data_IF_114321890465
#
_entry.id   IF_114321890465
#
_cell.length_a   1.000
_cell.length_b   1.000
_cell.length_c   1.000
_cell.angle_alpha   90.00
_cell.angle_beta   90.00
_cell.angle_gamma   90.00
#
_symmetry.space_group_name_H-M   'P 1'
#
loop_
_entity.id
_entity.type
_entity.pdbx_description
1 polymer ?
#
# COMPACT_ATOMS: atom_id res chain seq x y z
N UNK A 1 16.97 7.70 26.60
CA UNK A 1 15.75 6.89 27.79
C UNK A 1 16.42 5.69 28.03
N UNK A 2 16.66 5.39 29.67
CA UNK A 2 16.98 4.28 29.80
C UNK A 2 15.62 3.31 30.14
N UNK A 3 14.91 2.13 29.69
CA UNK A 3 13.61 1.44 29.77
C UNK A 3 14.27 0.64 30.32
N UNK A 4 13.82 0.10 31.75
CA UNK A 4 13.68 -1.00 32.31
C UNK A 4 13.37 -2.36 31.62
N UNK A 5 14.39 -3.41 31.70
CA UNK A 5 14.21 -4.52 30.67
C UNK A 5 12.50 -5.10 30.66
N UNK A 6 11.66 -4.67 32.06
CA UNK A 6 10.48 -5.58 32.22
C UNK A 6 9.31 -4.33 31.59
N UNK A 7 9.52 -3.37 30.95
CA UNK A 7 8.96 -2.14 30.73
C UNK A 7 8.28 -2.48 29.89
N UNK A 8 7.39 -2.84 29.33
CA UNK A 8 6.68 -3.52 27.63
C UNK A 8 5.86 -2.40 27.57
N UNK A 9 5.22 -1.83 27.85
CA UNK A 9 4.20 -0.56 27.87
C UNK A 9 5.11 0.47 27.57
N UNK A 10 6.42 1.03 28.20
CA UNK A 10 7.38 2.38 27.73
C UNK A 10 8.11 1.88 27.01
N UNK A 11 7.73 0.64 26.15
CA UNK A 11 8.71 0.32 24.62
C UNK A 11 8.12 0.62 23.78
N UNK A 12 6.87 -0.03 24.24
CA UNK A 12 5.48 0.43 23.26
C UNK A 12 5.38 2.24 23.18
N UNK A 13 5.40 3.03 23.76
CA UNK A 13 4.90 4.38 23.91
C UNK A 13 6.80 5.09 23.32
N UNK A 14 7.84 4.67 23.66
CA UNK A 14 9.08 4.95 22.99
C UNK A 14 8.82 4.56 21.52
N UNK A 15 7.96 3.27 21.06
CA UNK A 15 8.19 2.98 19.32
C UNK A 15 7.35 3.94 18.59
N UNK A 16 6.19 4.73 19.42
CA UNK A 16 5.29 5.93 18.84
C UNK A 16 5.97 6.69 18.62
N UNK A 17 6.78 7.48 19.43
CA UNK A 17 7.72 8.44 19.13
C UNK A 17 8.49 8.38 18.39
N UNK A 18 9.48 7.51 17.98
CA UNK A 18 10.49 7.04 17.27
C UNK A 18 9.89 6.92 15.95
N UNK A 19 8.98 6.73 15.88
CA UNK A 19 8.05 6.17 14.37
C UNK A 19 7.75 7.78 14.25
N UNK A 20 7.40 8.45 15.05
CA UNK A 20 6.79 10.14 14.55
C UNK A 20 7.96 10.83 14.56
N UNK A 21 9.15 10.11 14.66
CA UNK A 21 10.40 10.78 13.96
C UNK A 21 11.13 10.64 12.86
N UNK A 22 10.98 9.54 12.48
CA UNK A 22 10.76 8.60 11.43
C UNK A 22 12.43 7.96 11.47
N UNK A 23 12.14 7.86 12.66
CA UNK A 23 13.80 6.89 13.14
C UNK A 23 13.59 5.59 13.08
N UNK A 24 13.57 4.94 11.67
CA UNK A 24 13.50 3.34 11.56
C UNK A 24 14.16 2.26 12.13
N UNK A 25 15.81 3.06 12.00
CA UNK A 25 17.07 2.41 13.09
C UNK A 25 16.33 1.59 14.53
N UNK A 26 16.17 2.97 15.03
CA UNK A 26 15.78 2.63 16.48
C UNK A 26 14.99 2.21 16.41
N UNK A 27 13.93 2.47 15.48
CA UNK A 27 12.51 0.98 15.93
C UNK A 27 12.97 0.09 15.87
N UNK A 28 13.63 -0.34 14.98
CA UNK A 28 14.13 -1.96 14.97
C UNK A 28 14.66 -2.38 16.08
N UNK A 29 16.00 -1.43 16.71
CA UNK A 29 17.19 -1.72 17.93
C UNK A 29 15.24 -1.81 18.92
N UNK A 30 14.95 -1.30 19.23
CA UNK A 30 14.17 -1.25 20.55
C UNK A 30 13.01 -2.60 20.64
N UNK A 31 12.52 -3.01 19.23
CA UNK A 31 11.51 -3.97 19.26
C UNK A 31 12.92 -5.13 19.34
N UNK A 32 13.96 -5.05 18.90
CA UNK A 32 14.59 -6.77 19.18
C UNK A 32 14.88 -7.04 20.51
N UNK A 33 15.21 -5.54 21.32
CA UNK A 33 16.03 -5.68 22.85
C UNK A 33 14.36 -5.82 23.22
N UNK A 34 12.85 -5.27 22.81
CA UNK A 34 11.80 -6.23 23.34
C UNK A 34 11.50 -7.30 23.66
N UNK A 35 12.18 -8.13 22.44
CA UNK A 35 11.95 -9.48 22.06
C UNK A 35 12.41 -10.06 22.68
N UNK A 36 13.60 -9.65 23.48
CA UNK A 36 14.95 -10.84 24.32
C UNK A 36 14.15 -11.10 25.72
N UNK A 37 12.87 -10.36 26.26
CA UNK A 37 12.23 -9.96 27.54
C UNK A 37 10.97 -10.63 26.88
N UNK A 38 10.17 -10.31 26.28
CA UNK A 38 8.84 -10.84 25.58
C UNK A 38 8.87 -11.75 24.41
N UNK A 39 9.62 -12.94 23.78
CA UNK A 39 9.45 -13.51 22.34
C UNK A 39 8.25 -13.32 22.17
N UNK A 40 6.76 -13.50 22.87
CA UNK A 40 5.70 -14.15 22.09
C UNK A 40 4.82 -12.50 21.63
N UNK A 41 5.49 -11.43 21.87
CA UNK A 41 4.48 -9.86 21.71
C UNK A 41 4.58 -9.73 20.21
N UNK A 42 3.48 -10.04 19.74
CA UNK A 42 3.44 -9.76 18.37
C UNK A 42 3.76 -8.46 18.14
N UNK A 43 2.87 -7.07 18.75
CA UNK A 43 3.28 -5.64 18.15
C UNK A 43 4.78 -5.49 17.64
N UNK A 44 5.95 -6.19 18.71
CA UNK A 44 7.40 -6.10 18.38
C UNK A 44 7.79 -6.71 17.20
N UNK A 45 7.05 -7.76 16.94
CA UNK A 45 7.60 -8.61 15.23
C UNK A 45 6.75 -7.36 14.36
N UNK A 46 6.07 -6.80 14.76
CA UNK A 46 4.93 -5.91 13.40
C UNK A 46 5.65 -4.35 13.33
N UNK A 47 6.25 -4.20 14.18
CA UNK A 47 7.00 -2.53 13.81
C UNK A 47 8.30 -3.12 13.44
N UNK A 48 8.89 -3.92 14.15
CA UNK A 48 10.83 -4.36 13.39
C UNK A 48 10.38 -4.90 11.63
N UNK A 49 9.68 -5.60 11.62
CA UNK A 49 9.22 -5.85 10.22
C UNK A 49 9.08 -4.65 9.22
N UNK A 50 7.91 -3.82 9.98
CA UNK A 50 8.19 -2.06 9.42
C UNK A 50 8.82 -1.34 9.12
N UNK A 51 9.86 -1.39 10.18
CA UNK A 51 11.02 -0.38 10.29
C UNK A 51 12.22 -1.00 9.18
N UNK A 52 12.05 -2.16 9.18
CA UNK A 52 12.97 -2.85 8.11
C UNK A 52 12.53 -3.21 6.78
N UNK A 53 11.15 -3.01 6.53
CA UNK A 53 10.35 -2.82 5.01
C UNK A 53 10.94 -1.16 4.49
N UNK A 54 10.84 -0.60 5.22
CA UNK A 54 10.61 1.30 5.00
C UNK A 54 12.41 1.17 4.86
N UNK A 55 13.06 0.77 5.20
CA UNK A 55 14.74 1.27 5.61
C UNK A 55 15.27 0.26 4.49
N UNK A 56 14.24 -0.51 3.42
CA UNK A 56 14.40 -1.03 2.34
C UNK A 56 15.26 -2.58 2.45
N UNK A 57 15.06 -3.20 3.47
CA UNK A 57 15.64 -4.45 4.01
C UNK A 57 15.12 -5.69 4.00
N UNK A 58 14.21 -5.93 2.73
CA UNK A 58 12.98 -6.49 2.53
C UNK A 58 13.42 -8.25 3.14
N UNK A 59 14.33 -8.35 2.90
CA UNK A 59 14.72 -10.19 3.72
C UNK A 59 15.22 -9.91 5.21
N UNK A 60 15.08 -9.05 5.82
CA UNK A 60 15.35 -9.01 7.30
C UNK A 60 13.52 -8.60 7.32
N UNK A 61 12.84 -7.94 7.49
CA UNK A 61 11.51 -7.14 6.76
C UNK A 61 10.69 -9.06 7.15
N UNK A 62 11.09 -9.58 5.95
CA UNK A 62 10.17 -10.82 5.55
C UNK A 62 10.10 -11.89 6.66
N UNK A 63 11.62 -12.08 7.30
CA UNK A 63 12.34 -12.97 8.31
C UNK A 63 11.46 -12.72 9.37
N UNK A 64 11.52 -11.31 9.80
CA UNK A 64 10.88 -11.19 11.56
C UNK A 64 9.50 -10.90 11.54
N UNK A 65 8.62 -10.64 10.16
CA UNK A 65 7.19 -10.22 10.09
C UNK A 65 6.58 -12.60 10.00
N UNK A 66 7.56 -13.16 9.40
CA UNK A 66 7.06 -14.70 9.57
C UNK A 66 7.17 -14.85 11.08
N UNK A 67 8.12 -14.74 11.11
CA UNK A 67 8.46 -14.88 12.93
C UNK A 67 7.18 -14.66 13.45
N UNK A 68 6.51 -13.48 13.38
CA UNK A 68 5.51 -12.81 14.25
C UNK A 68 4.21 -13.68 13.89
N UNK A 69 4.33 -14.21 12.69
CA UNK A 69 2.73 -14.58 11.77
C UNK A 69 2.77 -15.97 12.91
N UNK A 70 4.24 -16.58 13.02
CA UNK A 70 4.06 -17.90 13.53
C UNK A 70 3.75 -17.55 15.09
N UNK A 71 3.52 -16.37 15.97
CA UNK A 71 3.27 -15.75 17.16
C UNK A 71 2.17 -15.59 17.53
N UNK A 72 1.10 -15.69 16.82
CA UNK A 72 0.01 -15.17 15.95
C UNK A 72 -1.18 -16.24 17.06
N UNK A 73 -1.69 -15.62 18.52
CA UNK A 73 -2.68 -16.57 19.15
C UNK A 73 -3.88 -16.00 19.29
N UNK A 74 -4.80 -16.88 19.92
CA UNK A 74 -5.86 -16.71 20.36
C UNK A 74 -6.70 -15.13 20.59
N UNK A 75 -5.67 -14.84 21.68
CA UNK A 75 -5.33 -14.09 22.29
C UNK A 75 -4.77 -12.06 21.95
N UNK A 76 -4.42 -13.19 20.41
CA UNK A 76 -3.83 -11.72 19.65
C UNK A 76 -4.45 -10.96 19.13
N UNK A 77 -4.87 -9.77 19.54
CA UNK A 77 -5.61 -8.41 18.57
C UNK A 77 -5.99 -8.79 16.96
N UNK A 78 -7.09 -8.48 16.47
CA UNK A 78 -6.99 -9.10 15.13
C UNK A 78 -6.50 -7.98 14.43
N UNK A 79 -7.02 -6.85 14.79
CA UNK A 79 -6.27 -5.75 13.46
C UNK A 79 -4.43 -5.73 13.67
N UNK A 80 -3.79 -6.19 14.95
CA UNK A 80 -2.56 -6.36 14.94
C UNK A 80 -2.15 -7.54 13.90
N UNK A 81 -3.08 -8.55 14.23
CA UNK A 81 -2.43 -9.58 13.18
C UNK A 81 -2.83 -9.61 11.67
N UNK A 82 -4.03 -8.68 11.46
CA UNK A 82 -4.26 -8.35 10.32
C UNK A 82 -3.25 -7.27 9.55
N UNK A 83 -2.84 -6.38 10.54
CA UNK A 83 -1.78 -5.17 9.73
C UNK A 83 -0.24 -6.18 9.63
N UNK A 84 -0.05 -7.10 10.31
CA UNK A 84 1.44 -8.09 10.17
C UNK A 84 1.35 -8.55 9.11
N UNK A 85 -0.05 -9.15 8.75
CA UNK A 85 0.23 -10.47 7.70
C UNK A 85 -0.24 -9.74 6.57
N UNK A 86 -0.57 -8.05 6.49
CA UNK A 86 -0.58 -7.70 5.33
C UNK A 86 0.58 -6.69 5.01
N UNK A 87 1.63 -6.41 6.01
CA UNK A 87 2.64 -5.72 5.75
C UNK A 87 3.49 -6.83 4.92
N UNK A 88 3.53 -8.00 5.21
CA UNK A 88 4.29 -9.36 5.24
C UNK A 88 3.78 -9.44 3.91
N UNK A 89 2.43 -9.14 3.32
CA UNK A 89 1.92 -9.39 1.60
C UNK A 89 2.72 -8.35 1.21
N UNK A 90 3.28 -7.11 1.30
CA UNK A 90 3.46 -6.18 0.69
C UNK A 90 5.07 -6.14 0.36
N UNK A 91 5.72 -7.01 1.32
CA UNK A 91 7.20 -7.03 1.69
C UNK A 91 7.45 -8.10 0.49
N UNK A 92 6.31 -9.56 0.56
CA UNK A 92 6.66 -10.58 -0.38
C UNK A 92 6.30 -9.98 -2.03
N UNK A 93 5.17 -9.31 -2.22
CA UNK A 93 5.12 -8.97 -3.62
C UNK A 93 6.32 -7.88 -3.84
N UNK A 94 6.91 -6.70 -3.38
CA UNK A 94 8.02 -5.93 -3.41
C UNK A 94 9.16 -6.89 -3.86
N UNK A 95 9.52 -7.86 -3.14
CA UNK A 95 10.45 -9.28 -3.81
C UNK A 95 10.21 -9.98 -5.11
N UNK A 96 8.89 -9.91 -5.28
CA UNK A 96 8.28 -10.63 -6.66
C UNK A 96 7.86 -12.12 -6.30
N UNK A 97 7.81 -11.89 -4.68
CA UNK A 97 7.15 -13.63 -4.62
C UNK A 97 5.27 -12.94 -4.38
N UNK A 98 4.85 -12.69 -5.85
CA UNK A 98 3.45 -12.89 -5.66
C UNK A 98 2.47 -13.37 -4.73
N UNK A 99 2.56 -14.75 -5.35
CA UNK A 99 1.42 -15.70 -5.09
C UNK A 99 1.65 -15.99 -3.21
N UNK A 100 2.81 -15.48 -2.62
CA UNK A 100 3.13 -15.87 -1.15
C UNK A 100 2.34 -14.62 -0.46
N UNK A 101 2.63 -13.69 -1.47
CA UNK A 101 1.92 -12.20 -0.85
C UNK A 101 0.41 -12.33 -0.91
N UNK A 102 -0.12 -12.75 -2.10
CA UNK A 102 -1.68 -13.29 -1.75
C UNK A 102 -2.29 -14.06 -1.21
N UNK A 103 -1.22 -15.12 -0.22
CA UNK A 103 -1.76 -16.48 0.71
C UNK A 103 -1.56 -15.50 2.01
N UNK A 104 -1.08 -14.17 1.92
CA UNK A 104 -0.50 -13.24 3.57
C UNK A 104 -1.81 -12.53 3.40
N UNK A 105 -1.84 -11.82 2.18
CA UNK A 105 -2.95 -11.21 1.84
C UNK A 105 -4.39 -11.71 2.51
N UNK A 106 -4.60 -12.87 1.95
CA UNK A 106 -5.96 -13.44 2.40
C UNK A 106 -5.94 -14.07 3.67
N UNK A 107 -4.92 -14.08 4.34
CA UNK A 107 -4.74 -14.64 5.94
C UNK A 107 -5.00 -13.53 6.73
N UNK A 108 -4.31 -12.23 6.53
CA UNK A 108 -4.70 -10.94 6.98
C UNK A 108 -6.46 -10.41 6.89
N UNK A 109 -6.93 -10.69 5.83
CA UNK A 109 -8.33 -10.63 6.22
C UNK A 109 -9.28 -11.33 6.35
N UNK A 110 -8.93 -12.75 6.88
CA UNK A 110 -9.65 -13.77 8.06
C UNK A 110 -9.33 -13.14 9.24
N UNK A 111 -8.60 -12.32 9.51
CA UNK A 111 -8.24 -11.60 11.32
C UNK A 111 -9.23 -9.78 11.19
N UNK A 112 -9.02 -9.37 9.78
CA UNK A 112 -9.47 -8.55 9.72
C UNK A 112 -10.35 -8.32 8.39
N UNK A 113 -11.28 -8.35 8.18
CA UNK A 113 -11.91 -8.50 6.56
C UNK A 113 -12.34 -7.03 5.92
N UNK A 114 -12.37 -6.05 7.05
CA UNK A 114 -12.26 -4.64 6.95
C UNK A 114 -11.35 -3.85 6.94
N UNK A 115 -9.90 -4.46 7.10
CA UNK A 115 -8.68 -3.69 6.80
C UNK A 115 -8.33 -3.11 5.00
N UNK A 116 -8.51 -1.49 5.28
CA UNK A 116 -8.79 -1.26 3.91
C UNK A 116 -7.34 -0.84 3.65
N UNK A 117 -6.36 -1.21 3.99
CA UNK A 117 -4.66 -1.09 3.68
C UNK A 117 -4.46 -2.07 2.76
N UNK A 118 -4.96 -3.22 3.65
CA UNK A 118 -4.92 -4.47 2.91
C UNK A 118 -5.47 -5.10 1.77
N UNK A 119 -6.82 -4.78 1.72
CA UNK A 119 -7.62 -4.79 0.57
C UNK A 119 -7.64 -3.93 -0.62
N UNK A 120 -7.25 -2.51 -0.16
CA UNK A 120 -6.45 -1.57 -1.49
C UNK A 120 -5.09 -2.49 -2.13
N UNK A 121 -4.52 -2.67 -1.32
CA UNK A 121 -3.09 -3.11 -2.12
C UNK A 121 -3.09 -4.79 -2.57
N UNK A 122 -3.42 -5.09 -2.10
CA UNK A 122 -3.89 -6.81 -2.70
C UNK A 122 -5.02 -6.37 -4.12
N UNK A 123 -6.16 -5.64 -3.58
CA UNK A 123 -6.84 -5.61 -4.92
C UNK A 123 -5.65 -4.37 -6.12
N UNK A 124 -5.10 -3.64 -5.62
CA UNK A 124 -4.16 -2.98 -6.91
C UNK A 124 -3.10 -3.97 -7.31
N UNK A 125 -2.71 -5.06 -6.95
CA UNK A 125 -1.67 -5.70 -6.80
C UNK A 125 -2.06 -6.66 -7.99
N UNK A 126 -3.40 -7.28 -7.63
CA UNK A 126 -4.17 -8.03 -8.71
C UNK A 126 -4.66 -7.29 -10.16
N UNK A 127 -4.17 -5.90 -9.75
CA UNK A 127 -4.70 -5.06 -11.25
C UNK A 127 -3.75 -5.43 -12.46
N UNK A 128 -2.37 -4.91 -11.20
CA UNK A 128 -1.06 -4.54 -11.96
C UNK A 128 -1.04 -5.75 -12.67
N UNK A 129 -1.33 -7.19 -12.39
CA UNK A 129 -0.86 -8.51 -12.51
C UNK A 129 -1.82 -8.66 -13.84
N UNK A 130 -3.32 -8.03 -13.80
CA UNK A 130 -3.92 -8.44 -14.39
C UNK A 130 -4.87 -9.68 -14.49
N UNK A 131 -5.12 -10.35 -13.06
CA UNK A 131 -5.34 -11.15 -12.40
C UNK A 131 -6.45 -10.85 -11.47
N UNK A 132 -7.19 -11.92 -11.57
CA UNK A 132 -8.76 -11.55 -10.74
C UNK A 132 -9.51 -10.41 -10.65
N UNK A 133 -9.65 -9.36 -12.19
CA UNK A 133 -9.94 -8.29 -11.43
C UNK A 133 -11.43 -8.39 -10.81
N UNK A 134 -12.09 -9.12 -10.74
CA UNK A 134 -13.86 -9.32 -10.09
C UNK A 134 -13.03 -9.22 -8.39
N UNK A 135 -12.57 -9.53 -8.20
CA UNK A 135 -11.57 -9.75 -6.90
C UNK A 135 -11.53 -8.42 -6.35
N UNK A 136 -10.76 -7.97 -7.55
CA UNK A 136 -9.62 -6.75 -7.46
C UNK A 136 -10.89 -5.46 -6.74
N UNK A 137 -12.10 -5.64 -8.04
CA UNK A 137 -12.80 -4.74 -8.10
C UNK A 137 -13.80 -4.55 -6.45
N UNK A 138 -14.62 -5.64 -6.15
CA UNK A 138 -15.07 -6.04 -5.19
C UNK A 138 -14.06 -5.66 -3.67
N UNK A 139 -13.18 -5.99 -3.50
CA UNK A 139 -11.93 -5.34 -2.00
C UNK A 139 -11.71 -3.71 -2.56
N UNK A 140 -11.44 -3.38 -4.02
CA UNK A 140 -11.11 -1.93 -3.78
C UNK A 140 -13.10 -0.94 -3.49
N UNK A 141 -13.48 -1.61 -4.03
CA UNK A 141 -15.12 -0.98 -3.82
C UNK A 141 -15.12 -0.88 -2.15
N UNK A 142 -15.33 -2.11 -1.49
CA UNK A 142 -14.93 -1.43 -0.21
C UNK A 142 -14.17 -0.88 0.65
N UNK A 143 -13.25 -0.76 -0.09
CA UNK A 143 -12.17 0.39 -0.09
C UNK A 143 -13.22 1.86 0.20
N UNK A 144 -13.76 2.09 -1.24
CA UNK A 144 -13.91 3.47 -1.24
C UNK A 144 -15.31 3.76 -0.32
N UNK A 145 -15.95 2.62 -0.09
CA UNK A 145 -17.45 2.29 1.15
C UNK A 145 -17.03 2.83 2.39
N UNK A 146 -15.66 2.20 2.76
CA UNK A 146 -15.39 2.74 4.39
C UNK A 146 -14.75 3.73 4.12
N UNK A 147 -13.86 4.29 3.25
CA UNK A 147 -12.63 5.19 3.28
C UNK A 147 -13.50 6.52 1.80
N UNK A 148 -14.69 7.19 1.38
CA UNK A 148 -14.60 7.17 0.63
C UNK A 148 -14.19 9.11 -0.15
N UNK A 149 -13.35 9.13 0.89
CA UNK A 149 -12.70 10.56 0.09
C UNK A 149 -11.37 10.47 0.61
N UNK A 150 -10.38 9.14 0.52
CA UNK A 150 -9.23 8.94 0.81
C UNK A 150 -8.79 8.70 -0.93
N UNK A 151 -7.81 9.93 -1.46
CA UNK A 151 -7.63 9.71 -3.01
C UNK A 151 -7.23 8.71 -3.61
N UNK A 152 -6.26 7.70 -2.66
CA UNK A 152 -5.43 6.16 -2.63
C UNK A 152 -6.19 5.33 -3.34
N UNK A 153 -7.92 5.02 -2.58
CA UNK A 153 -8.38 4.34 -2.72
C UNK A 153 -9.40 4.37 -3.99
N UNK A 154 -9.60 5.79 -3.82
CA UNK A 154 -10.38 6.34 -5.33
C UNK A 154 -10.08 5.77 -6.68
N UNK A 155 -8.18 6.20 -6.31
CA UNK A 155 -7.38 6.22 -7.73
C UNK A 155 -7.35 4.54 -7.91
N UNK A 156 -7.11 3.73 -6.92
CA UNK A 156 -7.01 2.19 -7.21
C UNK A 156 -8.39 1.77 -7.89
N UNK A 157 -9.16 2.06 -6.97
CA UNK A 157 -10.60 1.95 -7.83
C UNK A 157 -11.04 1.90 -8.86
N UNK A 158 -10.77 3.27 -9.73
CA UNK A 158 -10.92 3.93 -10.85
C UNK A 158 -10.57 3.47 -11.80
N UNK A 159 -8.72 2.98 -11.38
CA UNK A 159 -7.78 1.95 -12.15
C UNK A 159 -8.66 0.38 -12.80
N UNK A 160 -8.94 0.41 -11.93
CA UNK A 160 -9.51 -1.31 -12.09
C UNK A 160 -10.61 -1.25 -12.97
N UNK A 161 -11.52 -0.72 -12.57
CA UNK A 161 -12.53 0.14 -13.88
C UNK A 161 -12.17 0.03 -14.92
N UNK A 162 -10.94 1.09 -14.86
CA UNK A 162 -10.74 1.49 -16.37
C UNK A 162 -10.16 -0.19 -16.52
N UNK A 163 -9.49 -0.52 -16.26
CA UNK A 163 -8.97 -2.20 -16.96
C UNK A 163 -9.95 -3.00 -17.02
N UNK A 164 -11.14 -2.85 -16.52
CA UNK A 164 -12.20 -3.80 -17.21
C UNK A 164 -13.35 -3.17 -17.86
N UNK A 165 -12.74 -1.87 -18.37
CA UNK A 165 -13.35 -1.12 -19.57
C UNK A 165 -14.40 -0.11 -19.22
N UNK A 166 -14.67 0.04 -18.24
CA UNK A 166 -16.03 0.52 -17.58
C UNK A 166 -15.40 2.28 -17.33
N UNK A 167 -14.96 3.22 -19.03
CA UNK A 167 -14.18 3.72 -18.53
C UNK A 167 -15.01 5.21 -17.53
N UNK A 168 -16.39 4.95 -17.92
CA UNK A 168 -17.11 6.60 -17.68
C UNK A 168 -17.67 6.54 -16.45
N UNK A 169 -17.48 5.09 -15.41
CA UNK A 169 -17.73 4.62 -14.11
C UNK A 169 -15.99 5.54 -13.38
N UNK A 170 -15.19 4.43 -14.32
CA UNK A 170 -13.73 5.38 -14.02
C UNK A 170 -13.59 6.64 -13.59
N UNK A 171 -14.11 7.57 -14.72
CA UNK A 171 -13.69 8.87 -14.88
C UNK A 171 -14.38 9.68 -13.56
N UNK A 172 -15.29 8.63 -13.00
CA UNK A 172 -16.17 9.42 -11.60
C UNK A 172 -15.56 9.12 -10.58
N UNK A 173 -14.59 8.01 -10.48
CA UNK A 173 -14.14 7.91 -9.35
C UNK A 173 -12.57 8.91 -9.42
N UNK A 174 -11.48 8.92 -10.46
CA UNK A 174 -10.66 9.88 -10.74
C UNK A 174 -11.42 11.35 -10.68
N UNK A 175 -12.25 11.73 -11.50
CA UNK A 175 -12.55 13.15 -10.69
C UNK A 175 -12.68 13.88 -9.18
N UNK A 176 -13.21 12.17 -8.21
CA UNK A 176 -13.33 12.62 -6.97
C UNK A 176 -11.76 12.68 -6.74
N UNK A 177 -10.84 11.37 -6.85
CA UNK A 177 -10.03 11.83 -6.42
C UNK A 177 -9.30 12.62 -6.37
N UNK A 178 -9.13 13.40 -7.80
CA UNK A 178 -7.94 14.24 -8.05
C UNK A 178 -8.72 15.84 -7.41
N UNK A 179 -9.62 15.69 -6.48
CA UNK A 179 -10.21 17.19 -5.83
C UNK A 179 -9.15 16.62 -4.77
N UNK A 180 -8.71 16.05 -3.90
CA UNK A 180 -7.85 16.00 -3.18
C UNK A 180 -6.79 15.68 -3.24
N UNK A 181 -6.09 15.90 -4.65
CA UNK A 181 -4.44 15.51 -4.81
C UNK A 181 -3.94 16.72 -5.26
N UNK A 182 -2.53 17.19 -4.92
CA UNK A 182 -2.36 18.41 -5.60
C UNK A 182 -1.06 17.57 -6.02
N UNK A 183 -0.89 18.46 -7.02
CA UNK A 183 0.38 18.42 -8.15
C UNK A 183 1.69 18.26 -7.90
N UNK A 184 2.18 17.45 -7.14
CA UNK A 184 3.55 17.15 -6.31
C UNK A 184 3.89 15.79 -7.10
N UNK A 185 5.61 15.47 -6.75
CA UNK A 185 6.34 14.20 -7.49
C UNK A 185 5.80 13.00 -7.12
N UNK A 186 5.06 12.74 -5.87
CA UNK A 186 4.90 11.59 -5.32
C UNK A 186 3.08 11.12 -5.40
N UNK A 187 2.41 12.29 -6.25
CA UNK A 187 1.12 12.44 -6.99
C UNK A 187 1.25 11.95 -8.32
N UNK A 188 2.33 11.90 -8.95
CA UNK A 188 2.30 11.84 -10.58
C UNK A 188 1.43 10.97 -11.42
N UNK A 189 1.49 9.77 -10.22
CA UNK A 189 0.44 8.42 -10.77
C UNK A 189 -0.94 8.79 -11.47
N UNK A 190 -1.38 9.34 -10.33
CA UNK A 190 -2.70 10.00 -10.35
C UNK A 190 -2.99 10.74 -11.76
N UNK A 191 -2.52 11.73 -12.46
CA UNK A 191 -2.78 12.30 -13.61
C UNK A 191 -2.58 11.33 -14.51
N UNK A 192 -0.88 10.23 -14.49
CA UNK A 192 -1.29 9.45 -15.54
C UNK A 192 -2.37 7.99 -15.67
N UNK A 193 -3.02 8.17 -14.64
CA UNK A 193 -4.32 6.82 -14.53
C UNK A 193 -5.30 8.49 -15.37
N UNK A 194 -5.30 9.57 -14.66
CA UNK A 194 -6.80 10.71 -15.09
C UNK A 194 -6.30 10.93 -16.60
N UNK A 195 -5.51 10.79 -17.66
CA UNK A 195 -5.11 11.15 -18.30
C UNK A 195 -5.81 9.64 -19.75
N UNK A 196 -5.22 8.55 -18.93
CA UNK A 196 -5.27 7.19 -19.42
C UNK A 196 -6.97 6.61 -19.42
N UNK A 197 -7.75 6.90 -18.71
CA UNK A 197 -9.42 7.42 -18.59
C UNK A 197 -9.82 8.51 -19.62
N UNK A 198 -9.45 9.48 -19.41
CA UNK A 198 -9.98 10.27 -20.28
C UNK A 198 -9.85 10.44 -21.64
N UNK A 199 -8.77 9.80 -22.17
CA UNK A 199 -8.18 9.42 -23.30
C UNK A 199 -9.63 7.94 -23.74
N UNK A 200 -9.69 7.15 -23.02
CA UNK A 200 -10.64 5.94 -23.43
C UNK A 200 -12.38 6.60 -23.14
N UNK A 201 -12.36 7.50 -22.60
CA UNK A 201 -13.67 8.20 -22.61
C UNK A 201 -13.56 9.29 -23.80
N UNK A 202 -13.03 9.59 -24.79
CA UNK A 202 -12.74 10.01 -25.81
C UNK A 202 -12.16 11.75 -25.73
N UNK A 203 -12.21 12.13 -24.80
CA UNK A 203 -11.66 13.42 -24.04
C UNK A 203 -10.04 13.57 -24.56
N UNK A 204 -9.44 13.98 -25.34
CA UNK A 204 -8.22 13.82 -25.91
C UNK A 204 -7.72 15.15 -25.43
N UNK A 205 -8.01 16.18 -25.39
CA UNK A 205 -7.41 17.45 -24.92
C UNK A 205 -7.03 17.54 -23.24
N UNK A 206 -8.45 16.66 -22.81
CA UNK A 206 -8.05 16.96 -20.88
C UNK A 206 -7.41 15.67 -21.04
N UNK A 207 -6.59 14.83 -21.31
CA UNK A 207 -6.10 13.50 -21.60
C UNK A 207 -4.70 14.02 -21.98
N UNK A 208 -4.59 14.94 -22.94
CA UNK A 208 -3.42 15.57 -22.92
C UNK A 208 -2.92 16.38 -21.38
N UNK A 209 -3.51 17.51 -21.56
CA UNK A 209 -3.36 18.10 -20.11
C UNK A 209 -3.01 16.99 -19.29
N UNK A 210 -3.60 16.06 -18.53
CA UNK A 210 -3.03 15.19 -17.55
C UNK A 210 -2.27 14.17 -17.67
N UNK A 211 -1.43 13.97 -18.79
CA UNK A 211 -0.64 13.08 -19.11
C UNK A 211 0.76 14.09 -19.25
N UNK A 212 0.66 15.75 -19.61
CA UNK A 212 2.30 16.28 -19.47
C UNK A 212 1.75 16.82 -18.29
N UNK A 213 0.84 16.87 -17.29
CA UNK A 213 1.13 16.95 -15.73
C UNK A 213 1.49 16.08 -14.93
N UNK A 214 1.63 14.14 -15.36
CA UNK A 214 2.52 13.64 -15.23
C UNK A 214 4.27 13.72 -15.72
N UNK A 215 4.21 13.60 -16.89
CA UNK A 215 5.27 13.93 -17.19
C UNK A 215 6.53 15.09 -16.32
N UNK A 216 5.89 16.17 -16.33
CA UNK A 216 6.74 17.19 -15.17
C UNK A 216 6.89 16.73 -13.89
N UNK A 217 5.44 16.04 -13.46
CA UNK A 217 5.90 15.42 -11.95
C UNK A 217 6.71 14.66 -11.92
N UNK A 218 6.92 13.28 -12.39
CA UNK A 218 7.62 11.93 -12.33
C UNK A 218 9.20 12.18 -12.39
N UNK A 219 9.76 11.99 -11.33
CA UNK A 219 10.91 12.08 -11.08
C UNK A 219 11.66 10.54 -11.60
N UNK A 220 11.18 9.69 -11.71
CA UNK A 220 11.89 8.59 -12.52
C UNK A 220 11.64 8.95 -14.03
N UNK A 221 13.20 8.62 -14.46
CA UNK A 221 13.57 8.93 -15.88
C UNK A 221 12.21 7.39 -16.97
N UNK A 222 12.32 6.20 -16.18
CA UNK A 222 11.15 5.00 -16.70
C UNK A 222 9.87 5.33 -17.17
N UNK A 223 9.63 6.01 -15.92
CA UNK A 223 8.40 6.70 -16.31
C UNK A 223 7.80 7.57 -17.01
N UNK A 224 8.64 8.63 -17.02
CA UNK A 224 8.38 9.83 -17.94
C UNK A 224 8.43 9.17 -19.04
N UNK A 225 9.26 8.46 -19.44
CA UNK A 225 9.56 7.60 -21.08
C UNK A 225 8.25 6.58 -21.42
N UNK A 226 7.70 6.48 -20.26
CA UNK A 226 5.96 5.60 -20.51
C UNK A 226 5.07 6.69 -21.56
N UNK A 227 4.81 7.98 -20.29
CA UNK A 227 3.78 8.68 -20.17
C UNK A 227 3.89 9.76 -21.90
N UNK A 228 5.83 9.89 -21.83
CA UNK A 228 6.25 10.84 -23.35
C UNK A 228 5.74 9.54 -24.57
N UNK A 229 5.86 9.07 -24.36
CA UNK A 229 5.48 7.44 -25.81
C UNK A 229 3.82 7.69 -25.69
N UNK A 230 3.18 8.17 -24.72
CA UNK A 230 1.37 8.15 -24.65
C UNK A 230 1.41 9.37 -25.70
N UNK A 231 1.49 10.15 -24.74
CA UNK A 231 1.66 11.67 -25.81
C UNK A 231 2.24 11.90 -27.13
N UNK A 232 3.38 11.46 -27.31
CA UNK A 232 3.63 11.26 -28.69
C UNK A 232 2.86 10.49 -29.17
N UNK A 233 2.53 8.95 -29.51
CA UNK A 233 1.16 8.08 -30.11
C UNK A 233 0.23 8.75 -30.04
N UNK A 234 -0.29 9.51 -29.53
CA UNK A 234 -1.90 9.90 -28.88
C UNK A 234 -2.98 8.37 -28.95
N UNK A 235 -1.60 7.28 -27.92
CA UNK A 235 -2.73 6.09 -27.67
C UNK A 235 -1.84 5.86 -26.14
N UNK A 236 -2.90 4.84 -26.01
CA UNK A 236 -2.03 4.26 -24.52
C UNK A 236 -1.76 2.22 -24.65
#
# INVERSE_FOLDING_TARGET
LTIEPDQTKARLLALQIMIDKDSMEQVARLCREGLLYEPSEVMFYYYEGMAYFMLQRNADAIRVLQKGAERIAETTDKELASDLLATLGDVLYDTKLSEEAFLAYDRALEYNANNVVCLNNYAYYLSVLGKKLDKAEEMSKKTVDIKGDDPIYLDTYAWILFLQGQFEQARIYMNEALRYVEETPENAMFFDHAGDIYFRCGDKAKAMTYWKTALKLYPEKANRQKVQRKIWRKRI
#
